data_IF_681301729989
#
_entry.id   IF_681301729989
#
_cell.length_a   1.000
_cell.length_b   1.000
_cell.length_c   1.000
_cell.angle_alpha   90.00
_cell.angle_beta   90.00
_cell.angle_gamma   90.00
#
_symmetry.space_group_name_H-M   'P 1'
#
loop_
_entity.id
_entity.type
_entity.pdbx_description
1 polymer ?
#
# COMPACT_ATOMS: atom_id res chain seq x y z
N UNK A 1 -9.20 -1.78 32.42
CA UNK A 1 -10.13 -1.09 30.83
C UNK A 1 -9.01 -1.08 30.11
N UNK A 2 -8.93 -2.05 29.42
CA UNK A 2 -8.44 -1.79 27.73
C UNK A 2 -8.36 -0.29 27.33
N UNK A 3 -7.52 0.73 27.38
CA UNK A 3 -7.69 1.80 26.37
C UNK A 3 -8.00 1.06 24.53
N UNK A 4 -9.78 1.51 24.33
CA UNK A 4 -9.69 1.51 23.04
C UNK A 4 -8.21 2.05 21.86
N UNK A 5 -8.26 1.22 21.43
CA UNK A 5 -6.69 1.64 20.99
C UNK A 5 -7.06 2.64 19.80
N UNK A 6 -6.43 4.02 19.67
CA UNK A 6 -6.94 5.26 18.86
C UNK A 6 -6.63 4.60 17.77
N UNK A 7 -7.78 4.95 16.64
CA UNK A 7 -7.09 4.91 15.30
C UNK A 7 -6.82 5.73 14.83
N UNK A 8 -5.75 5.84 13.62
CA UNK A 8 -5.63 7.00 12.46
C UNK A 8 -6.75 7.95 11.97
N UNK A 9 -6.33 9.04 11.70
CA UNK A 9 -7.41 9.62 11.21
C UNK A 9 -7.88 8.95 9.97
N UNK A 10 -9.60 9.58 10.15
CA UNK A 10 -10.37 8.76 9.16
C UNK A 10 -10.64 10.41 7.66
N UNK A 11 -10.17 10.18 6.98
CA UNK A 11 -10.33 10.96 5.74
C UNK A 11 -12.01 11.23 5.23
N UNK A 12 -12.45 11.74 4.81
CA UNK A 12 -14.10 12.26 4.47
C UNK A 12 -13.91 11.79 3.03
N UNK A 13 -13.81 10.34 2.50
CA UNK A 13 -13.89 10.61 0.73
C UNK A 13 -14.64 9.34 0.86
N UNK A 14 -15.32 9.30 -0.07
CA UNK A 14 -16.35 8.48 -0.62
C UNK A 14 -15.63 7.28 -1.88
N UNK A 15 -15.86 5.64 -0.82
CA UNK A 15 -14.86 4.72 -1.75
C UNK A 15 -16.03 4.48 -2.81
N UNK A 16 -15.60 4.41 -3.62
CA UNK A 16 -15.82 3.96 -5.03
C UNK A 16 -15.10 3.06 -5.80
N UNK A 17 -15.83 2.03 -6.71
CA UNK A 17 -14.72 1.00 -7.81
C UNK A 17 -15.11 1.46 -9.00
N UNK A 18 -14.73 2.45 -9.65
CA UNK A 18 -15.27 2.64 -11.13
C UNK A 18 -14.35 2.25 -12.10
N UNK A 19 -13.27 1.64 -11.98
CA UNK A 19 -12.65 0.82 -12.68
C UNK A 19 -12.50 -1.01 -13.60
N UNK A 20 -12.75 -1.74 -14.42
CA UNK A 20 -12.18 -2.58 -15.08
C UNK A 20 -10.84 -2.94 -15.13
N UNK A 21 -10.13 -3.44 -14.00
CA UNK A 21 -8.94 -3.68 -14.23
C UNK A 21 -8.64 -5.09 -15.24
N UNK A 22 -9.75 -5.45 -15.41
CA UNK A 22 -9.02 -6.22 -16.51
C UNK A 22 -8.69 -5.91 -17.71
N UNK A 23 -8.97 -4.62 -18.13
CA UNK A 23 -8.56 -3.91 -19.24
C UNK A 23 -7.47 -2.97 -19.28
N UNK A 24 -7.42 -2.77 -18.47
CA UNK A 24 -6.14 -2.38 -18.00
C UNK A 24 -4.79 -2.40 -19.23
N UNK A 25 -3.73 -1.73 -19.87
CA UNK A 25 -3.15 -2.15 -20.82
C UNK A 25 -1.93 -2.38 -19.77
N UNK A 26 -0.82 -3.47 -19.82
CA UNK A 26 0.30 -4.06 -19.79
C UNK A 26 0.79 -2.56 -19.35
N UNK A 27 2.18 -2.40 -18.65
CA UNK A 27 3.46 -1.59 -18.92
C UNK A 27 4.59 -2.60 -19.25
N UNK A 28 5.45 -1.92 -19.83
CA UNK A 28 6.56 -2.65 -20.59
C UNK A 28 7.48 -2.76 -19.40
N UNK A 29 8.09 -3.52 -19.82
CA UNK A 29 9.29 -3.58 -18.99
C UNK A 29 10.52 -2.55 -18.96
N UNK A 30 10.47 -2.04 -20.38
CA UNK A 30 11.32 -0.59 -20.61
C UNK A 30 11.05 0.46 -19.23
N UNK A 31 9.60 0.51 -19.51
CA UNK A 31 8.82 1.29 -18.38
C UNK A 31 9.31 1.47 -17.23
N UNK A 32 8.30 0.17 -16.67
CA UNK A 32 8.77 -0.94 -15.69
C UNK A 32 9.82 -0.95 -14.64
N UNK A 33 11.05 -0.36 -15.71
CA UNK A 33 12.22 -1.07 -14.93
C UNK A 33 13.00 0.45 -14.97
N UNK A 34 12.62 1.89 -15.42
CA UNK A 34 12.90 3.05 -15.44
C UNK A 34 13.46 3.74 -14.41
N UNK A 35 14.62 3.95 -13.80
CA UNK A 35 15.31 4.01 -12.64
C UNK A 35 14.77 5.90 -12.51
N UNK A 36 14.71 6.38 -13.91
CA UNK A 36 14.65 7.64 -13.87
C UNK A 36 12.92 8.04 -13.51
N UNK A 37 12.30 6.98 -13.22
CA UNK A 37 10.98 6.68 -12.77
C UNK A 37 10.12 6.91 -13.87
N UNK A 38 8.73 6.02 -13.93
CA UNK A 38 7.73 6.34 -14.57
C UNK A 38 7.18 7.61 -14.66
N UNK A 39 7.89 8.47 -14.75
CA UNK A 39 7.66 9.91 -14.95
C UNK A 39 6.68 10.84 -13.74
N UNK A 40 6.53 9.93 -12.63
CA UNK A 40 5.67 10.72 -11.76
C UNK A 40 6.23 10.66 -10.54
N UNK A 41 7.59 9.64 -9.90
CA UNK A 41 8.12 9.17 -8.51
C UNK A 41 9.42 9.25 -8.74
N UNK A 42 10.28 9.72 -8.64
CA UNK A 42 11.86 10.15 -8.22
C UNK A 42 12.36 9.06 -7.21
N UNK A 43 11.55 8.67 -6.53
CA UNK A 43 11.66 7.84 -5.19
C UNK A 43 11.05 6.28 -5.36
N UNK A 44 10.56 6.10 -6.71
CA UNK A 44 10.03 4.66 -7.23
C UNK A 44 11.36 3.57 -6.50
N UNK A 45 10.85 2.86 -5.63
CA UNK A 45 11.39 1.33 -5.22
C UNK A 45 10.37 -0.32 -6.03
N UNK A 46 11.65 -0.61 -7.18
CA UNK A 46 11.16 -2.12 -7.61
C UNK A 46 11.09 -2.62 -6.51
N UNK A 47 9.73 -3.58 -6.45
CA UNK A 47 9.55 -4.57 -5.71
C UNK A 47 9.24 -5.58 -6.23
N UNK A 48 9.12 -5.84 -7.57
CA UNK A 48 8.53 -7.01 -8.82
C UNK A 48 9.48 -8.06 -8.13
N UNK A 49 8.62 -8.86 -8.29
CA UNK A 49 9.39 -10.29 -8.22
C UNK A 49 9.29 -10.87 -7.06
N UNK A 50 8.63 -9.94 -6.06
CA UNK A 50 8.39 -10.64 -4.67
C UNK A 50 7.27 -11.70 -4.52
N UNK A 51 7.23 -12.94 -3.71
CA UNK A 51 6.41 -13.67 -3.65
C UNK A 51 5.90 -13.61 -2.80
N UNK A 52 4.71 -14.22 -2.72
CA UNK A 52 3.61 -14.56 -1.43
C UNK A 52 4.47 -14.55 0.22
N UNK A 53 5.75 -15.47 0.31
CA UNK A 53 6.12 -15.75 1.38
C UNK A 53 6.77 -14.50 2.12
N UNK A 54 7.61 -13.74 0.96
CA UNK A 54 7.81 -12.30 1.38
C UNK A 54 7.01 -11.23 2.16
N UNK A 55 5.62 -11.45 1.34
CA UNK A 55 5.04 -10.29 1.60
C UNK A 55 4.11 -10.79 3.24
N UNK A 56 4.39 -12.07 3.63
CA UNK A 56 3.99 -12.59 4.58
C UNK A 56 4.89 -11.98 6.05
N UNK A 57 5.92 -12.05 5.45
CA UNK A 57 7.14 -11.52 6.51
C UNK A 57 6.92 -10.04 6.56
N UNK A 58 6.63 -9.19 5.24
CA UNK A 58 6.43 -7.51 5.77
C UNK A 58 5.40 -7.40 6.45
N UNK A 59 4.19 -8.57 6.37
CA UNK A 59 3.06 -7.81 7.02
C UNK A 59 2.97 -7.96 8.45
N UNK A 60 4.30 -8.87 8.96
CA UNK A 60 4.17 -9.31 10.58
C UNK A 60 4.94 -8.03 11.03
N UNK A 61 6.36 -7.37 10.36
CA UNK A 61 7.10 -6.02 10.66
C UNK A 61 6.40 -4.85 10.62
N UNK A 62 5.07 -4.55 9.55
CA UNK A 62 4.39 -3.57 9.21
C UNK A 62 3.43 -3.75 10.76
N UNK A 63 2.83 -4.85 10.77
CA UNK A 63 1.86 -5.02 12.09
C UNK A 63 2.40 -4.63 13.61
N UNK A 64 4.05 -5.18 13.46
CA UNK A 64 4.73 -4.72 14.92
C UNK A 64 4.56 -3.22 14.78
N UNK A 65 5.45 -2.37 13.49
CA UNK A 65 5.20 -1.32 13.33
C UNK A 65 3.90 -0.53 13.92
N UNK A 66 2.74 -0.80 12.99
CA UNK A 66 1.66 -0.25 13.53
C UNK A 66 1.06 -0.13 15.05
N UNK A 67 1.14 -1.24 15.78
CA UNK A 67 1.23 -1.01 17.18
C UNK A 67 1.98 -0.55 17.57
N UNK A 68 3.32 -0.29 17.48
CA UNK A 68 4.08 0.80 18.56
C UNK A 68 3.17 2.05 18.16
N UNK A 69 2.60 2.68 16.79
CA UNK A 69 2.31 3.49 16.56
C UNK A 69 0.96 3.34 17.14
N UNK A 70 0.43 2.40 17.19
CA UNK A 70 -0.73 2.95 18.08
C UNK A 70 -0.60 2.91 19.63
N UNK A 71 0.17 2.46 20.15
CA UNK A 71 1.11 2.87 21.71
C UNK A 71 0.85 4.18 21.70
N UNK A 72 1.89 4.80 20.87
CA UNK A 72 1.86 6.46 20.98
C UNK A 72 1.50 7.31 20.65
N UNK A 73 0.24 6.74 20.09
CA UNK A 73 -0.69 7.69 19.13
C UNK A 73 0.06 8.55 17.79
N UNK A 74 -1.43 8.27 16.96
CA UNK A 74 -0.56 8.30 15.42
C UNK A 74 -0.05 9.44 14.93
N UNK A 75 -0.37 10.33 15.64
CA UNK A 75 0.49 12.06 15.31
C UNK A 75 0.78 12.94 16.62
N UNK A 76 1.72 11.99 17.01
CA UNK A 76 2.54 12.49 18.31
C UNK A 76 4.01 12.73 18.21
N UNK A 77 4.67 13.23 18.56
CA UNK A 77 6.19 13.45 18.77
C UNK A 77 6.65 11.85 18.89
N UNK A 78 6.39 11.45 19.70
CA UNK A 78 6.62 9.67 19.86
C UNK A 78 6.37 9.09 18.72
N UNK A 79 5.09 9.07 18.15
CA UNK A 79 4.92 8.75 16.52
C UNK A 79 6.02 9.07 15.39
N UNK A 80 6.52 10.48 15.79
CA UNK A 80 7.60 10.64 14.42
C UNK A 80 8.67 10.09 14.97
N UNK A 81 9.48 9.79 16.08
CA UNK A 81 10.78 9.44 17.06
C UNK A 81 10.71 7.75 16.07
N UNK A 82 9.27 7.41 16.35
CA UNK A 82 9.72 5.84 15.65
C UNK A 82 9.51 5.73 14.01
N UNK A 83 8.68 6.77 13.46
CA UNK A 83 8.54 7.05 12.24
C UNK A 83 10.58 7.23 11.91
N UNK A 84 10.78 8.09 12.55
CA UNK A 84 12.49 8.53 11.61
C UNK A 84 13.85 7.33 12.37
N UNK A 85 13.05 6.39 13.32
CA UNK A 85 13.69 5.06 13.63
C UNK A 85 13.62 4.10 12.36
N UNK A 86 12.11 3.77 12.23
CA UNK A 86 12.04 3.18 11.23
C UNK A 86 12.75 3.59 9.40
N UNK A 87 12.61 4.48 9.18
CA UNK A 87 13.35 4.75 7.81
C UNK A 87 15.31 4.57 8.32
N UNK A 88 15.40 4.56 9.02
CA UNK A 88 17.24 4.20 9.60
C UNK A 88 17.31 3.17 9.72
N UNK A 89 16.17 2.19 9.92
CA UNK A 89 16.56 0.66 10.46
C UNK A 89 16.61 -0.36 8.93
N UNK A 90 17.17 -0.18 7.96
CA UNK A 90 17.61 -0.46 6.64
C UNK A 90 16.23 -1.72 6.53
N UNK A 91 15.35 -1.88 6.67
CA UNK A 91 13.95 -2.98 6.21
C UNK A 91 13.47 -2.82 5.31
N UNK A 92 12.92 -4.08 4.86
CA UNK A 92 11.83 -4.19 3.53
C UNK A 92 10.68 -2.74 3.27
N UNK A 93 10.51 -2.67 4.62
CA UNK A 93 9.74 -1.13 4.74
C UNK A 93 10.45 0.14 4.87
N UNK A 94 11.51 0.32 5.14
CA UNK A 94 12.17 1.31 5.49
C UNK A 94 12.17 2.34 3.95
N UNK A 95 11.78 1.68 2.95
CA UNK A 95 11.25 3.25 1.83
C UNK A 95 10.06 3.52 1.86
N UNK A 96 8.98 2.72 2.45
CA UNK A 96 7.88 3.35 2.51
C UNK A 96 6.80 3.95 3.95
N UNK A 97 6.05 4.78 3.40
CA UNK A 97 4.90 5.62 4.41
C UNK A 97 4.38 4.21 5.43
N UNK A 98 3.97 4.61 6.60
CA UNK A 98 4.17 3.83 7.49
C UNK A 98 2.29 3.12 7.34
N UNK A 99 2.16 1.85 6.82
CA UNK A 99 0.89 0.89 6.67
C UNK A 99 0.58 1.35 5.05
N UNK A 100 1.60 1.53 4.50
CA UNK A 100 1.36 1.11 2.93
C UNK A 100 1.77 0.09 2.20
N UNK A 101 3.03 -0.17 2.84
CA UNK A 101 4.48 -0.57 2.52
C UNK A 101 3.62 -2.13 2.34
N UNK A 102 3.06 -2.99 3.16
CA UNK A 102 2.60 -4.32 2.53
C UNK A 102 1.86 -4.31 1.33
N UNK A 103 0.90 -3.04 1.47
CA UNK A 103 -0.09 -3.24 0.48
C UNK A 103 0.74 -3.10 -1.21
N UNK A 104 1.44 -2.24 -0.93
CA UNK A 104 2.82 -2.46 -2.42
C UNK A 104 3.04 -3.87 -2.64
N UNK A 105 3.78 -4.29 -1.69
CA UNK A 105 4.25 -6.17 -1.98
C UNK A 105 2.97 -6.95 -2.24
N UNK A 106 1.93 -6.50 -1.54
CA UNK A 106 0.89 -7.40 -1.72
C UNK A 106 0.40 -7.51 -3.73
N UNK A 107 0.14 -5.94 -3.82
CA UNK A 107 0.27 -5.45 -5.26
C UNK A 107 1.18 -6.39 -5.97
N UNK A 108 2.26 -6.20 -5.75
CA UNK A 108 3.34 -6.47 -6.90
C UNK A 108 3.55 -7.83 -7.01
N UNK A 109 2.80 -8.59 -6.06
CA UNK A 109 3.00 -10.37 -6.01
C UNK A 109 1.88 -11.05 -6.93
N UNK A 110 0.80 -9.88 -7.18
CA UNK A 110 -0.55 -10.05 -7.64
C UNK A 110 -0.24 -9.80 -9.08
N UNK A 111 1.01 -9.87 -9.18
CA UNK A 111 1.36 -8.89 -10.62
C UNK A 111 1.20 -7.95 -11.37
N UNK A 112 0.93 -6.78 -10.54
CA UNK A 112 0.50 -4.98 -10.43
C UNK A 112 2.55 -4.80 -10.50
N UNK A 113 2.55 -3.35 -10.93
CA UNK A 113 3.29 -2.46 -10.96
C UNK A 113 2.87 -1.73 -10.16
N UNK A 114 3.17 -1.30 -8.77
CA UNK A 114 3.28 -0.07 -7.78
C UNK A 114 3.84 1.44 -8.49
N UNK A 115 3.29 2.14 -8.20
CA UNK A 115 4.46 3.66 -9.21
C UNK A 115 4.80 4.23 -7.77
N UNK A 116 3.56 4.82 -7.29
CA UNK A 116 3.95 5.68 -6.09
C UNK A 116 2.65 4.89 -4.73
N UNK A 117 2.98 6.05 -3.69
CA UNK A 117 2.36 5.16 -2.63
C UNK A 117 1.75 6.55 -0.95
N UNK A 118 1.22 6.91 -0.96
CA UNK A 118 1.36 7.56 0.28
C UNK A 118 0.17 7.17 1.28
N UNK A 119 0.63 7.73 2.34
CA UNK A 119 -0.72 7.57 4.15
C UNK A 119 -1.33 8.51 4.08
N UNK A 120 -1.31 9.58 3.22
CA UNK A 120 -2.23 10.63 3.17
C UNK A 120 -2.12 11.73 4.23
N UNK A 121 -0.54 11.92 4.47
CA UNK A 121 -0.61 12.36 6.39
C UNK A 121 -1.10 12.61 7.38
N UNK A 122 -2.30 10.67 7.43
CA UNK A 122 -3.20 10.48 8.39
C UNK A 122 -2.15 9.47 9.61
N UNK A 123 -0.72 9.35 9.32
CA UNK A 123 0.15 8.95 10.37
C UNK A 123 1.58 9.51 10.14
N UNK A 124 1.62 10.28 11.51
CA UNK A 124 2.85 11.17 11.74
C UNK A 124 2.46 12.67 11.53
N UNK A 125 3.58 13.60 11.89
CA UNK A 125 3.26 14.85 11.28
C UNK A 125 3.68 14.92 10.61
N UNK A 126 4.36 14.66 9.27
CA UNK A 126 5.01 15.16 7.99
C UNK A 126 3.89 15.78 7.04
N UNK A 127 4.41 16.38 5.86
CA UNK A 127 3.72 16.93 4.73
C UNK A 127 3.67 15.73 3.93
N UNK A 128 2.60 15.82 3.67
CA UNK A 128 2.08 14.78 2.43
C UNK A 128 1.46 15.42 1.21
N UNK A 129 1.85 15.69 -0.15
CA UNK A 129 1.08 15.99 -1.09
C UNK A 129 -0.49 15.66 -1.04
N UNK A 130 -0.76 14.55 -1.18
CA UNK A 130 -1.82 13.63 -1.07
C UNK A 130 -2.49 14.13 0.40
N UNK A 131 -3.75 14.09 0.53
CA UNK A 131 -4.78 14.14 1.52
C UNK A 131 -5.35 12.69 2.11
N UNK A 132 -5.33 11.86 1.39
CA UNK A 132 -6.59 10.36 1.15
C UNK A 132 -4.85 9.06 0.70
N UNK A 133 -4.77 8.23 1.69
CA UNK A 133 -4.12 7.16 1.64
C UNK A 133 -4.20 6.50 0.38
N UNK A 134 -3.17 6.64 -0.47
CA UNK A 134 -3.65 6.10 -1.81
C UNK A 134 -1.67 5.28 -2.30
N UNK A 135 -2.45 4.26 -3.11
CA UNK A 135 -1.50 3.45 -4.18
C UNK A 135 -1.86 3.49 -5.55
N UNK A 136 -0.93 4.47 -6.62
CA UNK A 136 -0.66 4.44 -7.91
C UNK A 136 -0.04 3.13 -8.88
N UNK A 137 -0.92 2.50 -9.44
CA UNK A 137 -0.19 1.09 -9.83
C UNK A 137 -0.46 0.52 -11.27
N UNK A 138 0.35 0.12 -12.21
CA UNK A 138 -0.28 -0.45 -13.52
C UNK A 138 -0.12 -1.94 -13.65
N UNK A 139 -0.83 -2.42 -14.43
CA UNK A 139 -0.84 -3.99 -14.69
C UNK A 139 0.38 -4.19 -15.42
N UNK A 140 0.90 -5.53 -14.80
CA UNK A 140 2.54 -5.91 -14.81
C UNK A 140 2.07 -7.42 -15.64
N UNK A 141 3.26 -8.34 -16.16
CA UNK A 141 3.02 -9.56 -16.96
C UNK A 141 2.10 -10.41 -16.43
N UNK A 142 1.91 -10.66 -14.99
CA UNK A 142 1.14 -11.65 -14.44
C UNK A 142 -0.04 -11.23 -13.29
N UNK A 143 -0.62 -10.13 -14.06
CA UNK A 143 -1.06 -9.15 -13.09
C UNK A 143 -3.08 -9.73 -12.89
N UNK A 144 -3.39 -10.05 -11.74
CA UNK A 144 -4.20 -10.77 -11.41
C UNK A 144 -5.46 -9.77 -10.81
N UNK A 145 -6.02 -9.35 -11.84
CA UNK A 145 -7.19 -8.21 -11.67
C UNK A 145 -8.99 -8.21 -10.72
N UNK A 146 -8.63 -10.17 -10.98
CA UNK A 146 -9.93 -10.43 -10.05
C UNK A 146 -9.74 -10.69 -8.64
N UNK A 147 -8.67 -11.04 -8.12
CA UNK A 147 -8.13 -10.78 -6.89
C UNK A 147 -7.82 -9.31 -6.28
N UNK A 148 -7.18 -8.97 -6.51
CA UNK A 148 -7.32 -6.98 -6.50
C UNK A 148 -8.44 -6.81 -6.19
N UNK A 149 -9.42 -7.17 -7.09
CA UNK A 149 -10.95 -6.24 -7.23
C UNK A 149 -12.01 -6.69 -5.57
N UNK A 150 -11.21 -8.13 -5.80
CA UNK A 150 -12.10 -9.06 -4.44
C UNK A 150 -11.59 -8.29 -3.47
N UNK A 151 -10.03 -8.41 -3.38
CA UNK A 151 -9.74 -7.97 -1.81
C UNK A 151 -9.85 -6.26 -1.65
N UNK A 152 -9.46 -5.89 -2.38
CA UNK A 152 -10.38 -4.14 -2.24
C UNK A 152 -11.76 -4.03 -2.12
N UNK A 153 -12.63 -5.02 -2.78
CA UNK A 153 -14.14 -5.00 -2.14
C UNK A 153 -14.52 -5.15 -0.79
N UNK A 154 -13.50 -6.23 -0.02
CA UNK A 154 -13.54 -7.22 1.08
C UNK A 154 -13.09 -5.78 2.30
N UNK A 155 -11.93 -5.36 2.11
CA UNK A 155 -11.30 -4.35 2.63
C UNK A 155 -11.86 -2.81 2.29
N UNK A 156 -12.62 -2.76 1.74
CA UNK A 156 -13.62 -1.66 1.44
C UNK A 156 -12.70 -0.63 1.04
N UNK A 157 -11.89 -0.68 0.16
CA UNK A 157 -10.93 0.31 -0.80
C UNK A 157 -11.73 0.08 -2.10
N UNK A 158 -11.44 1.75 -2.39
CA UNK A 158 -11.99 2.79 -3.35
C UNK A 158 -11.08 2.16 -4.68
N UNK A 159 -11.11 2.52 -6.16
CA UNK A 159 -10.63 1.96 -7.08
C UNK A 159 -10.82 3.05 -8.58
N UNK A 160 -10.35 3.53 -8.49
CA UNK A 160 -10.42 4.87 -9.97
C UNK A 160 -9.40 4.76 -10.76
N UNK A 161 -9.96 5.48 -12.08
CA UNK A 161 -8.92 5.70 -13.28
C UNK A 161 -8.07 6.42 -12.99
N UNK A 162 -6.75 6.67 -13.60
CA UNK A 162 -6.01 7.61 -13.14
C UNK A 162 -5.25 7.38 -14.16
N UNK A 163 -5.36 8.09 -15.61
CA UNK A 163 -4.70 8.34 -16.43
C UNK A 163 -5.00 6.17 -17.41
N UNK A 164 -3.51 6.29 -17.63
CA UNK A 164 -2.96 4.31 -18.04
C UNK A 164 -3.45 4.03 -16.96
N UNK A 165 -3.09 4.38 -15.46
CA UNK A 165 -2.26 3.55 -13.82
C UNK A 165 -3.72 3.31 -13.35
N UNK A 166 -3.90 2.88 -12.29
CA UNK A 166 -5.14 2.72 -11.29
C UNK A 166 -4.80 3.27 -9.79
N UNK A 167 -5.17 3.66 -9.33
CA UNK A 167 -5.43 4.89 -8.00
C UNK A 167 -6.42 3.80 -6.93
N UNK A 168 -5.86 3.01 -6.19
CA UNK A 168 -6.66 2.58 -5.42
C UNK A 168 -5.83 2.97 -3.87
N UNK A 169 -7.77 3.77 -3.04
CA UNK A 169 -7.71 4.68 -2.11
C UNK A 169 -8.53 4.03 -1.11
N UNK A 170 -8.02 4.58 -0.07
CA UNK A 170 -8.68 4.44 1.68
C UNK A 170 -9.55 5.88 2.29
N UNK A 171 -10.36 5.73 2.80
CA UNK A 171 -10.59 6.53 3.75
C UNK A 171 -10.18 6.63 5.11
N UNK A 172 -8.77 5.01 5.25
CA UNK A 172 -8.36 5.33 6.41
C UNK A 172 -6.92 4.24 6.61
N UNK A 173 -6.07 4.55 6.73
CA UNK A 173 -4.63 3.94 6.01
C UNK A 173 -5.01 2.57 6.20
N UNK A 174 -5.35 2.18 7.70
CA UNK A 174 -5.25 0.87 8.01
C UNK A 174 -6.04 -0.38 7.13
N UNK A 175 -6.96 0.24 6.48
CA UNK A 175 -7.34 -0.71 5.07
C UNK A 175 -6.61 -1.38 4.07
N UNK A 176 -5.50 -0.62 4.22
CA UNK A 176 -4.14 -1.32 3.34
C UNK A 176 -3.34 -2.84 3.95
N UNK A 177 -3.56 -2.43 5.32
CA UNK A 177 -2.91 -3.91 5.95
C UNK A 177 -3.98 -4.88 5.60
N UNK A 178 -5.14 -4.95 5.88
CA UNK A 178 -6.29 -5.81 5.68
C UNK A 178 -6.27 -5.68 4.31
N UNK A 179 -6.52 -5.29 3.08
CA UNK A 179 -6.23 -5.38 1.87
C UNK A 179 -5.36 -6.59 1.70
N UNK A 180 -4.13 -6.03 1.89
CA UNK A 180 -2.83 -6.75 1.74
C UNK A 180 -2.72 -8.22 2.43
N UNK A 181 -3.73 -8.36 3.49
CA UNK A 181 -3.72 -10.12 3.81
C UNK A 181 -4.63 -10.34 3.43
N UNK A 182 -5.56 -9.84 3.08
CA UNK A 182 -6.83 -10.77 2.08
C UNK A 182 -6.36 -11.03 0.49
N UNK A 183 -5.78 -10.26 -0.01
CA UNK A 183 -4.79 -10.40 -1.51
C UNK A 183 -3.83 -11.33 -1.39
N UNK A 184 -3.17 -11.71 -0.23
CA UNK A 184 -1.76 -12.73 0.30
C UNK A 184 -2.60 -13.79 0.00
N UNK A 185 -3.48 -13.91 0.74
CA UNK A 185 -4.43 -15.24 0.99
C UNK A 185 -5.24 -15.66 -0.05
N UNK A 186 -5.49 -15.14 -0.94
CA UNK A 186 -6.20 -14.99 -2.13
C UNK A 186 -5.21 -15.84 -3.04
N UNK A 187 -4.26 -14.96 -3.03
CA UNK A 187 -2.82 -15.63 -3.94
C UNK A 187 -2.65 -17.00 -3.12
N UNK A 188 -2.29 -17.00 -2.03
CA UNK A 188 -1.77 -18.53 -1.58
C UNK A 188 -2.67 -19.31 -2.01
N UNK A 189 -3.66 -18.92 -2.18
CA UNK A 189 -5.52 -20.18 -2.34
C UNK A 189 -5.07 -20.97 -3.88
N UNK A 190 -4.71 -19.70 -5.02
CA UNK A 190 -4.44 -19.88 -5.90
C UNK A 190 -3.50 -20.88 -6.41
N UNK A 191 -2.10 -20.62 -5.78
CA UNK A 191 -1.01 -21.53 -5.89
C UNK A 191 -0.84 -23.33 -5.11
N UNK A 192 -1.63 -23.46 -4.26
CA UNK A 192 -1.93 -24.51 -3.52
C UNK A 192 -2.37 -25.94 -4.48
#
# INVERSE_FOLDING_TARGET
MMKMSVQPETVNVEIRRTVNLSLLPLLDEERAGSEDGIALNLAYFDVRGWDVEDVELVQKEELELLTKLADAGWRTDAAEEILEGHFSDYSELSGFDAGMGTAVYALSAAGAIPISSCNGGTIGQGFHAERVPSILFAAGENFEPALIMKAAEEADLGLIPNGEFVEIFADQVLKFHDFSRRLTAALREKTS
#
